data_IF_454612963183
#
_entry.id   IF_454612963183
#
_cell.length_a   1.000
_cell.length_b   1.000
_cell.length_c   1.000
_cell.angle_alpha   90.00
_cell.angle_beta   90.00
_cell.angle_gamma   90.00
#
_symmetry.space_group_name_H-M   'P 1'
#
loop_
_entity.id
_entity.type
_entity.pdbx_description
1 polymer ?
#
# COMPACT_ATOMS: atom_id res chain seq x y z
N UNK A 1 40.71 8.45 3.28
CA UNK A 1 39.36 9.56 3.43
C UNK A 1 38.69 9.64 2.17
N UNK A 2 37.40 8.33 1.64
CA UNK A 2 37.08 9.47 0.91
C UNK A 2 34.80 8.53 1.92
N UNK A 3 34.29 9.52 2.46
CA UNK A 3 33.02 9.13 2.79
C UNK A 3 32.11 9.10 1.79
N UNK A 4 31.81 8.30 1.26
CA UNK A 4 30.47 7.78 0.38
C UNK A 4 29.71 7.24 1.15
N UNK A 5 28.77 8.21 1.74
CA UNK A 5 27.47 7.88 2.43
C UNK A 5 26.58 6.98 1.68
N UNK A 6 25.35 6.17 2.01
CA UNK A 6 24.75 5.35 1.60
C UNK A 6 23.96 5.81 1.12
N UNK A 7 23.80 6.60 -0.03
CA UNK A 7 22.83 7.13 -1.35
C UNK A 7 22.38 6.36 -2.01
N UNK A 8 21.45 5.65 -1.90
CA UNK A 8 20.06 4.88 -2.13
C UNK A 8 20.20 4.81 -3.51
N UNK A 9 20.58 3.92 -3.94
CA UNK A 9 20.60 3.90 -5.29
C UNK A 9 19.18 3.42 -5.76
N UNK A 10 18.42 4.15 -6.29
CA UNK A 10 16.69 3.16 -6.72
C UNK A 10 17.18 2.22 -7.32
N UNK A 11 16.93 1.08 -6.26
CA UNK A 11 17.20 -0.45 -6.93
C UNK A 11 16.37 -0.58 -7.52
N UNK A 12 15.89 -1.39 -8.65
CA UNK A 12 14.72 -1.91 -9.15
C UNK A 12 13.66 -2.56 -8.07
N UNK A 13 14.68 -3.36 -7.41
CA UNK A 13 13.51 -3.95 -6.34
C UNK A 13 13.24 -2.69 -5.10
N UNK A 14 13.29 -1.97 -4.74
CA UNK A 14 13.03 -1.03 -3.92
C UNK A 14 11.40 -0.38 -5.08
N UNK A 15 11.54 -0.04 -6.17
CA UNK A 15 10.31 0.65 -7.05
C UNK A 15 9.47 -0.76 -6.91
N UNK A 16 10.18 -2.05 -7.14
CA UNK A 16 8.92 -2.84 -7.34
C UNK A 16 8.27 -3.66 -6.28
N UNK A 17 8.79 -3.04 -5.19
CA UNK A 17 8.18 -3.82 -3.64
C UNK A 17 7.68 -2.28 -3.08
N UNK A 18 7.89 -1.17 -3.27
CA UNK A 18 6.92 -0.31 -3.15
C UNK A 18 5.57 -0.02 -3.87
N UNK A 19 5.83 -0.39 -5.54
CA UNK A 19 4.89 -0.58 -6.37
C UNK A 19 3.91 -2.06 -5.61
N UNK A 20 4.82 -2.63 -5.44
CA UNK A 20 3.69 -4.19 -5.14
C UNK A 20 2.82 -3.61 -3.73
N UNK A 21 3.26 -2.98 -3.06
CA UNK A 21 2.31 -2.06 -1.40
C UNK A 21 1.19 -0.92 -1.80
N UNK A 22 2.48 -0.35 -3.05
CA UNK A 22 0.81 0.64 -3.46
C UNK A 22 -0.11 -0.04 -3.91
N UNK A 23 -0.10 -0.93 -4.77
CA UNK A 23 -1.47 -2.15 -5.14
C UNK A 23 -2.18 -2.42 -4.53
N UNK A 24 -1.52 -3.51 -3.38
CA UNK A 24 -2.02 -4.09 -2.44
C UNK A 24 -2.89 -3.10 -1.42
N UNK A 25 -2.33 -2.03 -1.14
CA UNK A 25 -3.40 -0.81 -0.19
C UNK A 25 -4.55 -0.07 -1.56
N UNK A 26 -4.41 -0.08 -2.75
CA UNK A 26 -4.93 0.48 -3.95
C UNK A 26 -6.08 -0.68 -4.47
N UNK A 27 -6.06 -1.55 -4.86
CA UNK A 27 -7.06 -2.48 -5.16
C UNK A 27 -8.15 -2.98 -4.27
N UNK A 28 -8.00 -3.30 -2.76
CA UNK A 28 -8.98 -3.37 -2.07
C UNK A 28 -9.80 -1.83 -1.50
N UNK A 29 -8.91 -1.09 -1.80
CA UNK A 29 -9.66 0.33 -1.35
C UNK A 29 -10.38 1.05 -2.50
N UNK A 30 -10.25 0.25 -3.50
CA UNK A 30 -10.86 0.34 -4.97
C UNK A 30 -12.02 -0.32 -4.78
N UNK A 31 -11.84 -1.77 -4.93
CA UNK A 31 -13.21 -2.14 -4.87
C UNK A 31 -13.77 -2.21 -3.94
N UNK A 32 -13.45 -2.02 -2.68
CA UNK A 32 -14.30 -1.54 -1.52
C UNK A 32 -15.22 0.02 -2.05
N UNK A 33 -14.59 0.74 -2.84
CA UNK A 33 -15.73 1.78 -2.96
C UNK A 33 -16.83 1.96 -3.86
N UNK A 34 -16.29 0.87 -4.98
CA UNK A 34 -17.10 0.25 -6.15
C UNK A 34 -18.28 -0.65 -5.68
N UNK A 35 -18.12 -1.34 -4.52
CA UNK A 35 -18.94 -2.14 -4.46
C UNK A 35 -19.78 -1.53 -3.34
N UNK A 36 -19.28 -0.89 -2.32
CA UNK A 36 -20.35 0.27 -1.66
C UNK A 36 -20.98 1.18 -2.35
N UNK A 37 -20.33 1.94 -3.49
CA UNK A 37 -20.97 2.48 -4.30
C UNK A 37 -22.48 1.65 -4.71
N UNK A 38 -22.24 0.89 -5.47
CA UNK A 38 -22.80 -0.10 -6.53
C UNK A 38 -24.26 -0.42 -5.36
N UNK A 39 -24.44 -0.55 -4.07
CA UNK A 39 -25.23 -1.24 -2.97
C UNK A 39 -25.72 0.15 -2.55
N UNK A 40 -25.04 1.29 -1.94
CA UNK A 40 -26.05 2.29 -1.35
C UNK A 40 -26.45 3.13 -2.02
N UNK A 41 -25.63 3.47 -3.34
CA UNK A 41 -26.31 4.30 -4.13
C UNK A 41 -26.31 6.23 -3.90
N UNK A 42 -25.00 6.23 -2.04
CA UNK A 42 -24.60 7.48 -2.38
C UNK A 42 -23.21 7.74 -2.29
N UNK A 43 -22.94 8.10 -3.14
CA UNK A 43 -21.57 8.45 -3.36
C UNK A 43 -21.01 8.97 -2.11
N UNK A 44 -21.60 9.76 -1.08
CA UNK A 44 -20.64 10.37 0.10
C UNK A 44 -20.23 9.30 1.09
N UNK A 45 -21.30 8.38 1.16
CA UNK A 45 -21.28 7.09 2.19
C UNK A 45 -20.28 6.32 1.64
N UNK A 46 -20.45 5.78 0.31
CA UNK A 46 -19.18 5.18 -0.44
C UNK A 46 -17.99 5.61 -0.47
N UNK A 47 -17.59 6.68 -0.35
CA UNK A 47 -16.32 7.91 0.11
C UNK A 47 -16.11 7.18 1.28
N UNK A 48 -16.81 7.65 2.61
CA UNK A 48 -16.61 7.16 3.72
C UNK A 48 -15.64 5.69 4.12
N UNK A 49 -16.39 4.77 3.24
CA UNK A 49 -16.45 3.58 3.83
C UNK A 49 -14.63 3.06 2.74
N UNK A 50 -14.72 3.94 1.75
CA UNK A 50 -13.49 3.86 0.89
C UNK A 50 -12.23 4.05 1.85
N UNK A 51 -12.35 5.32 2.46
CA UNK A 51 -11.18 5.81 3.20
C UNK A 51 -11.07 5.20 4.54
N UNK A 52 -12.05 4.68 5.37
CA UNK A 52 -11.94 3.39 6.40
C UNK A 52 -11.53 1.93 5.84
N UNK A 53 -11.33 1.97 5.19
CA UNK A 53 -10.79 0.58 4.26
C UNK A 53 -9.29 0.80 3.63
N UNK A 54 -9.57 1.99 3.28
CA UNK A 54 -8.19 2.49 2.90
C UNK A 54 -6.99 2.62 4.25
N UNK A 55 -7.64 3.33 5.28
CA UNK A 55 -6.64 3.05 6.36
C UNK A 55 -6.64 1.75 6.74
N UNK A 56 -7.32 0.85 6.65
CA UNK A 56 -7.51 -0.45 6.71
C UNK A 56 -6.35 -1.57 6.02
N UNK A 57 -6.33 -0.69 5.01
CA UNK A 57 -5.09 -1.30 3.37
C UNK A 57 -3.96 -0.93 4.04
N UNK A 58 -3.65 0.58 4.43
CA UNK A 58 -2.12 0.65 4.64
C UNK A 58 -1.61 0.51 6.06
N UNK A 59 -2.84 -0.35 7.23
CA UNK A 59 -2.39 -0.94 8.74
C UNK A 59 -1.65 -2.42 7.89
N UNK A 60 -3.14 -3.13 6.95
CA UNK A 60 -1.96 -4.14 6.54
C UNK A 60 -1.18 -4.24 5.66
N UNK A 61 -0.34 -3.48 5.02
CA UNK A 61 0.41 -3.18 3.98
C UNK A 61 1.53 -3.02 5.24
N UNK A 62 1.33 -2.04 6.22
CA UNK A 62 2.59 -2.25 6.97
C UNK A 62 2.71 -3.54 7.39
N UNK A 63 1.69 -4.67 8.15
CA UNK A 63 2.15 -6.10 8.30
C UNK A 63 2.80 -6.55 7.38
N UNK A 64 2.22 -6.52 6.03
CA UNK A 64 2.80 -7.62 4.96
C UNK A 64 4.32 -6.68 4.72
N UNK A 65 4.17 -5.68 4.93
CA UNK A 65 5.72 -5.20 4.31
C UNK A 65 7.15 -5.45 5.80
N UNK A 66 6.53 -5.81 6.72
CA UNK A 66 7.72 -6.03 7.62
C UNK A 66 7.59 -7.68 7.53
N UNK A 67 6.79 -8.09 6.93
CA UNK A 67 7.08 -9.61 7.08
C UNK A 67 8.06 -10.24 5.70
N UNK A 68 7.84 -8.90 4.39
CA UNK A 68 8.93 -8.56 3.36
C UNK A 68 9.85 -8.22 3.33
N UNK A 69 9.94 -7.22 4.60
CA UNK A 69 11.67 -6.92 4.84
C UNK A 69 12.36 -7.89 5.60
N UNK A 70 11.34 -8.60 6.78
CA UNK A 70 12.33 -9.90 7.84
C UNK A 70 12.99 -11.06 6.76
N UNK A 71 11.88 -10.96 5.20
CA UNK A 71 12.66 -11.67 4.26
C UNK A 71 13.74 -12.02 3.57
N UNK A 72 14.18 -10.96 3.54
CA UNK A 72 15.95 -10.64 3.05
C UNK A 72 16.70 -9.57 3.59
N UNK A 73 17.08 -10.19 4.82
CA UNK A 73 19.04 -9.85 5.20
C UNK A 73 19.76 -11.42 4.97
N UNK A 74 20.12 -11.93 4.14
CA UNK A 74 21.37 -12.84 3.56
C UNK A 74 22.17 -11.39 3.95
#
# INVERSE_FOLDING_TARGET
MDKKGPLARPTREVFLKGSLMGLIITIPSLTAFFIAWSIIGDKYVALVVGIVVHFIGMGFSLKIAKKLFKVKQP
#
